data_IF_770176413339
#
_entry.id   IF_770176413339
#
_cell.length_a   1.000
_cell.length_b   1.000
_cell.length_c   1.000
_cell.angle_alpha   90.00
_cell.angle_beta   90.00
_cell.angle_gamma   90.00
#
_symmetry.space_group_name_H-M   'P 1'
#
loop_
_entity.id
_entity.type
_entity.pdbx_description
1 polymer ?
#
# COMPACT_ATOMS: atom_id res chain seq x y z
N UNK A 1 -6.97 7.44 -11.45
CA UNK A 1 -7.42 6.00 -10.98
C UNK A 1 -6.68 5.30 -11.83
N UNK A 2 -6.63 4.13 -10.87
CA UNK A 2 -5.28 2.88 -11.34
C UNK A 2 -6.46 1.51 -11.44
N UNK A 3 -5.75 1.18 -12.24
CA UNK A 3 -6.45 -0.46 -12.52
C UNK A 3 -5.62 -1.21 -12.66
N UNK A 4 -5.54 -2.74 -11.67
CA UNK A 4 -4.76 -3.78 -12.13
C UNK A 4 -5.85 -5.25 -11.86
N UNK A 5 -6.01 -5.88 -13.17
CA UNK A 5 -6.53 -7.18 -13.25
C UNK A 5 -5.72 -8.23 -13.50
N UNK A 6 -5.69 -9.28 -12.80
CA UNK A 6 -4.68 -10.41 -13.10
C UNK A 6 -5.50 -11.24 -12.81
N UNK A 7 -5.67 -12.20 -13.76
CA UNK A 7 -6.11 -14.03 -14.17
C UNK A 7 -5.00 -15.25 -13.86
N UNK A 8 -4.83 -15.93 -12.79
CA UNK A 8 -4.14 -16.93 -12.45
C UNK A 8 -4.57 -18.36 -13.14
N UNK A 9 -3.95 -18.71 -14.46
CA UNK A 9 -4.25 -19.79 -15.52
C UNK A 9 -3.68 -20.87 -15.42
N UNK A 10 -2.56 -20.37 -15.05
CA UNK A 10 -1.66 -21.82 -14.94
C UNK A 10 -1.06 -22.00 -13.67
N UNK A 11 -1.15 -23.51 -13.51
CA UNK A 11 -0.72 -24.03 -12.06
C UNK A 11 0.87 -23.02 -11.36
N UNK A 12 1.31 -22.86 -10.47
CA UNK A 12 2.39 -22.52 -9.74
C UNK A 12 2.57 -20.62 -9.96
N UNK A 13 1.69 -20.44 -10.48
CA UNK A 13 2.13 -18.47 -10.91
C UNK A 13 2.06 -17.86 -10.09
N UNK A 14 2.71 -16.84 -10.23
CA UNK A 14 3.02 -15.86 -9.09
C UNK A 14 2.68 -14.45 -10.05
N UNK A 15 1.69 -13.53 -8.84
CA UNK A 15 2.08 -12.44 -9.07
C UNK A 15 1.86 -11.58 -7.91
N UNK A 16 2.85 -10.75 -7.88
CA UNK A 16 3.28 -9.44 -6.74
C UNK A 16 2.15 -7.90 -7.34
N UNK A 17 1.83 -7.33 -6.87
CA UNK A 17 1.40 -5.99 -6.78
C UNK A 17 1.45 -5.24 -5.98
N UNK A 18 2.39 -3.92 -6.24
CA UNK A 18 2.25 -2.95 -4.90
C UNK A 18 2.16 -1.64 -5.10
N UNK A 19 1.53 -1.10 -4.90
CA UNK A 19 1.37 0.67 -5.26
C UNK A 19 1.66 1.71 -3.64
N UNK A 20 2.30 3.25 -4.09
CA UNK A 20 2.64 3.79 -2.88
C UNK A 20 2.08 5.05 -3.62
N UNK A 21 1.63 6.28 -2.75
CA UNK A 21 1.28 7.32 -3.27
C UNK A 21 1.19 7.87 -2.12
N UNK A 22 1.73 9.65 -2.04
CA UNK A 22 1.58 10.60 -1.25
C UNK A 22 0.68 11.79 -1.84
N UNK A 23 -0.94 11.80 -1.14
CA UNK A 23 -1.35 12.90 -1.50
C UNK A 23 -1.17 14.44 -0.83
N UNK A 24 -1.56 15.87 -1.48
CA UNK A 24 -1.81 16.72 -0.94
C UNK A 24 -2.77 17.48 -1.66
N UNK A 25 -3.60 18.29 -0.66
CA UNK A 25 -4.60 18.99 -0.82
C UNK A 25 -5.98 18.18 -1.65
N UNK A 26 -6.29 18.75 -2.80
CA UNK A 26 -7.31 18.25 -4.34
C UNK A 26 -7.37 17.20 -4.81
N UNK A 27 -5.85 16.30 -4.16
CA UNK A 27 -5.18 14.85 -4.54
C UNK A 27 -6.91 13.98 -4.17
N UNK A 28 -6.89 13.10 -4.98
CA UNK A 28 -7.80 11.60 -5.87
C UNK A 28 -7.53 10.65 -5.99
N UNK A 29 -6.85 9.99 -5.32
CA UNK A 29 -6.36 8.55 -6.06
C UNK A 29 -7.18 7.31 -5.58
N UNK A 30 -7.04 6.44 -7.10
CA UNK A 30 -8.04 5.21 -6.48
C UNK A 30 -6.91 4.11 -7.14
N UNK A 31 -6.97 2.79 -6.24
CA UNK A 31 -6.62 1.60 -6.70
C UNK A 31 -7.05 0.65 -6.82
N UNK A 32 -7.57 0.06 -8.19
CA UNK A 32 -8.60 -0.76 -7.95
C UNK A 32 -7.81 -2.05 -8.72
N UNK A 33 -7.66 -3.35 -7.39
CA UNK A 33 -6.92 -4.29 -8.03
C UNK A 33 -7.96 -5.71 -7.45
N UNK A 34 -8.35 -6.29 -8.70
CA UNK A 34 -8.68 -7.91 -8.94
C UNK A 34 -7.74 -9.05 -9.11
N UNK A 35 -7.61 -9.82 -8.67
CA UNK A 35 -6.86 -11.18 -8.62
C UNK A 35 -7.80 -12.29 -9.00
N UNK A 36 -7.85 -12.54 -9.63
CA UNK A 36 -8.21 -14.20 -9.75
C UNK A 36 -7.51 -15.49 -9.85
N UNK A 37 -7.40 -16.24 -8.64
CA UNK A 37 -6.89 -17.31 -8.89
C UNK A 37 -7.89 -18.75 -9.32
N UNK A 38 -7.14 -19.16 -10.58
CA UNK A 38 -8.21 -20.55 -11.78
C UNK A 38 -7.38 -21.63 -11.75
N UNK A 39 -5.93 -21.70 -10.80
CA UNK A 39 -5.40 -22.47 -10.99
C UNK A 39 -4.56 -22.99 -9.95
N UNK A 40 -4.00 -24.20 -9.72
CA UNK A 40 -3.71 -25.02 -8.31
C UNK A 40 -2.22 -24.03 -8.00
N UNK A 41 -1.92 -24.16 -6.62
CA UNK A 41 -0.79 -23.76 -6.07
C UNK A 41 -0.18 -22.10 -6.32
N UNK A 42 -1.31 -20.82 -7.03
CA UNK A 42 -1.04 -19.83 -7.36
C UNK A 42 -0.55 -19.13 -6.03
N UNK A 43 0.46 -17.77 -5.87
CA UNK A 43 0.71 -17.23 -5.16
C UNK A 43 0.60 -15.68 -5.76
N UNK A 44 -0.63 -15.07 -4.58
CA UNK A 44 -0.78 -13.68 -5.11
C UNK A 44 0.23 -12.38 -3.64
N UNK A 45 0.68 -11.73 -3.60
CA UNK A 45 0.49 -10.54 -3.39
C UNK A 45 0.43 -9.13 -3.11
N UNK A 46 -0.17 -8.72 -2.52
CA UNK A 46 -0.89 -6.98 -2.77
C UNK A 46 -0.27 -6.18 -1.56
N UNK A 47 0.35 -5.15 -1.58
CA UNK A 47 0.85 -4.17 -0.86
C UNK A 47 0.59 -2.89 -1.21
N UNK A 48 -0.41 -2.08 -0.78
CA UNK A 48 -1.27 -0.89 -1.27
C UNK A 48 -0.40 0.08 0.07
N UNK A 49 0.41 1.12 -0.17
CA UNK A 49 0.58 2.61 0.79
C UNK A 49 0.19 3.73 0.23
N UNK A 50 -0.61 4.51 0.95
CA UNK A 50 -0.85 6.18 0.91
C UNK A 50 -0.51 6.87 2.21
N UNK A 51 0.23 8.33 1.98
CA UNK A 51 0.36 9.30 2.57
C UNK A 51 -0.94 10.17 2.13
N UNK A 52 -1.70 10.59 3.30
CA UNK A 52 -2.38 11.72 2.60
C UNK A 52 -2.40 13.04 3.83
N UNK A 53 -2.55 13.82 3.07
CA UNK A 53 -2.46 15.96 3.73
C UNK A 53 -3.14 16.28 3.03
N UNK A 54 -3.75 17.78 3.62
CA UNK A 54 -4.33 18.82 3.53
C UNK A 54 -6.09 18.33 2.99
N UNK A 55 -6.32 17.59 3.11
CA UNK A 55 -7.80 17.18 2.80
C UNK A 55 -7.82 15.96 1.24
N UNK A 56 -6.48 15.43 1.25
CA UNK A 56 -6.33 14.03 -0.24
C UNK A 56 -7.15 13.15 0.19
N UNK A 57 -7.48 12.63 -0.97
CA UNK A 57 -8.47 11.09 -0.64
C UNK A 57 -8.13 10.00 -1.07
N UNK A 58 -7.49 9.14 -0.59
CA UNK A 58 -7.00 7.69 -1.30
C UNK A 58 -8.43 6.66 -1.12
N UNK A 59 -8.12 6.26 -2.45
CA UNK A 59 -8.93 4.59 -2.11
C UNK A 59 -8.16 3.51 -2.53
N UNK A 60 -8.72 2.52 -1.92
CA UNK A 60 -8.25 1.08 -2.43
C UNK A 60 -9.38 0.65 -2.20
N UNK A 61 -9.42 -0.62 -3.43
CA UNK A 61 -10.49 -1.27 -4.05
C UNK A 61 -9.21 -2.89 -4.38
N UNK A 62 -9.77 -3.56 -3.40
CA UNK A 62 -8.89 -4.91 -3.52
C UNK A 62 -9.96 -6.04 -3.36
N UNK A 63 -9.52 -7.04 -4.14
CA UNK A 63 -10.58 -8.42 -4.26
C UNK A 63 -9.92 -9.23 -4.71
N UNK A 64 -9.59 -10.40 -4.06
CA UNK A 64 -9.20 -11.61 -4.20
C UNK A 64 -10.09 -12.92 -4.82
N UNK A 65 -10.54 -13.27 -5.70
CA UNK A 65 -10.86 -14.11 -6.13
C UNK A 65 -10.56 -15.38 -6.23
N UNK A 66 -10.82 -16.62 -5.37
CA UNK A 66 -10.22 -17.83 -5.64
C UNK A 66 -11.28 -18.68 -5.64
N UNK A 67 -11.36 -19.56 -6.94
CA UNK A 67 -12.18 -20.87 -7.90
C UNK A 67 -12.20 -21.64 -7.57
N UNK A 68 -13.18 -22.63 -7.04
CA UNK A 68 -13.21 -23.65 -6.77
C UNK A 68 -12.33 -25.04 -6.62
N UNK A 69 -11.86 -24.88 -8.27
CA UNK A 69 -10.83 -25.97 -8.40
C UNK A 69 -9.20 -25.08 -7.62
N UNK A 70 -8.76 -23.86 -7.40
CA UNK A 70 -7.93 -23.06 -6.82
C UNK A 70 -7.07 -23.68 -5.78
N UNK A 71 -7.30 -25.21 -5.63
CA UNK A 71 -6.28 -25.81 -4.73
C UNK A 71 -5.23 -25.09 -4.29
N UNK A 72 -4.53 -25.17 -2.94
CA UNK A 72 -3.18 -24.49 -2.23
C UNK A 72 -3.13 -23.36 -2.56
N UNK A 73 -4.05 -22.14 -3.05
CA UNK A 73 -3.90 -20.88 -3.23
C UNK A 73 -3.29 -20.24 -1.76
N UNK A 74 -2.58 -19.32 -2.52
CA UNK A 74 -1.54 -18.39 -1.25
C UNK A 74 -2.15 -17.07 -1.39
N UNK A 75 -2.97 -16.42 -0.67
CA UNK A 75 -3.15 -14.81 -0.90
C UNK A 75 -3.34 -14.20 0.05
N UNK A 76 -2.44 -13.24 -0.15
CA UNK A 76 -2.13 -12.13 0.95
C UNK A 76 -2.68 -10.54 -0.24
N UNK A 77 -3.05 -9.48 1.13
CA UNK A 77 -3.45 -8.27 0.48
C UNK A 77 -3.65 -7.41 1.70
N UNK A 78 -2.35 -6.47 1.49
CA UNK A 78 -2.78 -5.45 2.57
C UNK A 78 -2.62 -3.95 1.91
N UNK A 79 -3.51 -3.13 2.68
CA UNK A 79 -3.78 -1.98 2.44
C UNK A 79 -3.37 -0.89 3.32
N UNK A 80 -2.58 0.22 3.68
CA UNK A 80 -2.03 1.15 4.70
C UNK A 80 -2.27 2.20 4.18
N UNK A 81 -2.48 2.96 5.31
CA UNK A 81 -2.70 4.93 5.41
C UNK A 81 -2.03 5.47 6.05
N UNK A 82 -1.21 6.24 5.99
CA UNK A 82 -1.06 7.32 7.35
C UNK A 82 -1.51 8.79 6.78
N UNK A 83 -2.38 8.79 7.45
CA UNK A 83 -3.01 10.28 7.45
C UNK A 83 -2.43 11.60 8.40
N UNK A 84 -2.22 12.85 7.41
CA UNK A 84 -1.37 13.49 8.35
C UNK A 84 -1.93 14.83 8.88
N UNK A 85 -3.22 14.64 8.53
CA UNK A 85 -3.90 15.81 9.37
C UNK A 85 -6.06 14.83 9.38
N UNK A 86 -7.05 15.79 9.84
CA UNK A 86 -8.17 15.35 10.35
C UNK A 86 -9.04 15.30 9.28
N UNK A 87 -8.58 16.03 8.12
CA UNK A 87 -9.05 16.13 6.52
C UNK A 87 -9.36 16.14 5.95
N UNK A 88 -8.01 14.90 5.91
CA UNK A 88 -7.42 13.72 4.62
C UNK A 88 -8.64 12.20 4.91
N UNK A 89 -8.57 11.65 3.53
CA UNK A 89 -9.66 10.55 3.81
C UNK A 89 -8.86 9.30 3.32
N UNK A 90 -9.03 8.01 3.89
CA UNK A 90 -8.68 6.79 3.38
C UNK A 90 -9.75 5.84 3.63
N UNK A 91 -10.61 5.67 1.78
CA UNK A 91 -11.59 4.20 1.68
C UNK A 91 -10.59 3.15 1.00
N UNK A 92 -10.95 2.40 2.27
CA UNK A 92 -9.90 0.95 1.98
C UNK A 92 -11.32 -0.02 1.61
N UNK A 93 -11.81 -0.82 0.99
CA UNK A 93 -12.48 -2.36 0.90
C UNK A 93 -12.07 -3.35 0.29
N UNK A 94 -11.23 -4.02 1.26
CA UNK A 94 -10.49 -5.37 0.83
C UNK A 94 -11.77 -6.54 0.72
N UNK A 95 -11.67 -7.14 -0.56
CA UNK A 95 -12.30 -8.43 -0.45
C UNK A 95 -11.87 -9.38 -0.53
N UNK A 96 -12.71 -11.18 -0.31
CA UNK A 96 -11.75 -12.32 -0.54
C UNK A 96 -13.52 -12.98 -0.98
N UNK A 97 -13.15 -13.35 -2.02
CA UNK A 97 -14.68 -14.75 -2.52
C UNK A 97 -13.55 -15.90 -2.72
N UNK A 98 -14.04 -16.37 -1.44
CA UNK A 98 -12.82 -18.43 -1.33
C UNK A 98 -14.03 -19.17 -2.03
N UNK A 99 -13.95 -20.04 -3.09
CA UNK A 99 -14.74 -21.37 -3.45
C UNK A 99 -13.91 -22.78 -3.79
N UNK A 100 -12.66 -22.17 -2.68
CA UNK A 100 -11.64 -23.43 -2.78
C UNK A 100 -11.62 -23.78 -1.04
N UNK A 101 -10.88 -25.02 -0.57
CA UNK A 101 -11.45 -25.10 0.70
C UNK A 101 -9.62 -25.29 1.41
N UNK A 102 -8.85 -25.84 0.73
CA UNK A 102 -7.46 -26.30 1.43
C UNK A 102 -6.48 -24.54 0.84
N UNK A 103 -7.00 -23.37 1.55
CA UNK A 103 -6.30 -22.35 0.93
C UNK A 103 -5.85 -21.38 2.44
N UNK A 104 -4.98 -20.42 1.27
CA UNK A 104 -4.05 -19.51 2.97
C UNK A 104 -4.51 -18.11 1.97
N UNK A 105 -5.29 -17.86 2.56
CA UNK A 105 -6.17 -16.22 2.11
C UNK A 105 -5.97 -15.48 3.39
N UNK A 106 -5.70 -14.16 2.56
CA UNK A 106 -5.58 -13.18 3.90
C UNK A 106 -6.07 -12.06 3.53
N UNK A 107 -6.51 -10.65 4.34
CA UNK A 107 -6.52 -9.43 3.96
C UNK A 107 -6.12 -8.34 5.29
N UNK A 108 -5.70 -7.02 4.94
CA UNK A 108 -5.60 -6.31 6.34
C UNK A 108 -5.91 -5.21 5.42
N UNK A 109 -6.42 -4.18 6.49
CA UNK A 109 -6.59 -2.73 5.80
C UNK A 109 -5.83 -2.07 7.47
N UNK A 110 -5.15 -0.87 7.40
CA UNK A 110 -5.14 0.09 8.57
C UNK A 110 -5.18 1.58 8.21
N UNK A 111 -5.56 2.23 9.17
CA UNK A 111 -5.22 3.75 8.80
C UNK A 111 -5.17 4.45 9.69
N UNK A 112 -3.82 4.84 9.94
CA UNK A 112 -3.16 5.71 10.83
C UNK A 112 -2.64 7.36 11.29
N UNK A 113 -2.33 7.87 12.18
CA UNK A 113 -2.03 9.41 12.12
C UNK A 113 -0.28 8.75 12.46
N UNK A 114 0.60 9.70 12.43
CA UNK A 114 1.98 9.90 12.83
C UNK A 114 2.26 9.56 14.11
N UNK A 115 2.98 8.51 14.43
CA UNK A 115 3.33 8.23 15.98
C UNK A 115 3.82 9.28 16.70
N UNK A 116 2.92 9.83 17.79
CA UNK A 116 3.59 11.15 18.32
C UNK A 116 4.74 10.46 19.31
N UNK A 117 4.83 9.84 19.84
CA UNK A 117 6.03 9.56 20.58
C UNK A 117 7.49 9.30 20.33
N UNK A 118 6.92 8.64 18.59
CA UNK A 118 8.30 8.56 17.42
C UNK A 118 8.60 10.42 17.04
N UNK A 119 7.59 10.82 16.81
CA UNK A 119 7.73 12.33 16.46
C UNK A 119 8.43 13.39 17.81
N UNK A 120 7.95 12.66 19.01
CA UNK A 120 8.27 13.64 20.33
C UNK A 120 10.15 13.64 20.33
N UNK A 121 10.14 11.78 20.22
CA UNK A 121 11.68 12.04 20.50
C UNK A 121 12.63 12.25 19.26
N UNK A 122 12.17 12.44 18.18
CA UNK A 122 12.73 13.36 16.92
C UNK A 122 12.97 14.42 17.52
N UNK A 123 12.01 15.08 17.88
CA UNK A 123 12.10 16.71 17.74
C UNK A 123 13.00 16.78 19.36
N UNK A 124 12.99 15.77 20.74
CA UNK A 124 13.73 15.89 21.42
C UNK A 124 14.81 16.15 21.07
N UNK A 125 16.03 15.61 20.37
CA UNK A 125 16.69 16.01 19.43
C UNK A 125 17.26 17.12 18.58
N UNK A 126 16.49 17.73 18.57
CA UNK A 126 16.67 19.42 17.93
C UNK A 126 16.35 19.11 16.67
N UNK A 127 15.66 17.74 15.87
CA UNK A 127 15.11 17.81 14.79
C UNK A 127 13.81 18.57 14.24
N UNK A 128 13.80 19.54 13.48
CA UNK A 128 12.58 20.11 13.14
C UNK A 128 11.10 19.61 12.58
N UNK A 129 10.19 19.92 13.24
CA UNK A 129 8.98 18.97 13.06
C UNK A 129 8.52 18.69 11.91
N UNK A 130 8.77 19.31 10.77
CA UNK A 130 8.41 19.14 9.39
C UNK A 130 9.66 18.23 9.04
N UNK A 131 10.83 18.15 9.22
CA UNK A 131 11.85 16.99 9.24
C UNK A 131 11.71 15.93 9.35
N UNK A 132 11.21 15.65 10.95
CA UNK A 132 10.59 14.51 11.71
C UNK A 132 9.33 13.89 11.14
N UNK A 133 8.50 14.72 10.25
CA UNK A 133 7.57 14.04 9.80
C UNK A 133 7.63 13.38 8.08
N UNK A 134 8.65 14.45 7.63
CA UNK A 134 9.06 13.93 6.66
C UNK A 134 9.92 12.47 6.76
N UNK A 135 10.88 12.01 7.78
CA UNK A 135 11.41 11.18 8.12
C UNK A 135 10.66 9.76 8.27
N UNK A 136 9.31 9.94 9.27
CA UNK A 136 8.45 9.27 9.58
C UNK A 136 7.51 8.77 8.47
N UNK A 137 7.20 9.83 7.61
CA UNK A 137 7.01 9.53 6.69
C UNK A 137 7.30 8.51 5.64
N UNK A 138 8.56 8.77 5.00
CA UNK A 138 9.29 7.74 4.00
C UNK A 138 9.69 6.07 4.97
N UNK A 139 9.61 6.52 6.20
CA UNK A 139 9.82 5.47 6.74
C UNK A 139 8.86 4.52 6.75
N UNK A 140 7.36 4.83 6.83
CA UNK A 140 6.56 4.44 6.42
C UNK A 140 6.17 4.18 4.64
N UNK A 141 6.58 4.48 3.78
CA UNK A 141 6.89 4.26 2.64
C UNK A 141 7.46 3.08 2.62
N UNK A 142 8.90 2.89 2.95
CA UNK A 142 10.01 2.12 2.87
C UNK A 142 9.66 1.05 2.88
N UNK A 143 8.59 0.63 3.44
CA UNK A 143 8.34 -0.84 3.10
C UNK A 143 7.65 -1.40 1.90
N UNK A 144 6.69 -0.56 1.30
CA UNK A 144 6.29 -0.59 -0.08
C UNK A 144 7.10 -0.62 -0.88
N UNK A 145 8.53 0.31 -1.03
CA UNK A 145 9.64 0.15 -1.83
C UNK A 145 10.13 -1.12 -1.90
N UNK A 146 10.29 -1.52 -0.65
CA UNK A 146 11.03 -2.88 -0.43
C UNK A 146 10.42 -4.05 -1.25
N UNK A 147 9.24 -4.28 -1.83
CA UNK A 147 8.67 -5.07 -2.61
C UNK A 147 8.83 -4.74 -3.88
N UNK A 148 10.10 -3.87 -4.27
CA UNK A 148 10.33 -3.57 -5.86
C UNK A 148 11.27 -4.53 -6.01
N UNK A 149 11.47 -5.69 -6.46
CA UNK A 149 12.42 -5.99 -6.74
C UNK A 149 14.00 -5.66 -7.35
N UNK A 150 13.55 -4.59 -7.88
CA UNK A 150 14.84 -3.93 -8.16
C UNK A 150 15.60 -3.17 -7.25
N UNK A 151 16.96 -3.20 -6.97
CA UNK A 151 17.35 -2.20 -6.30
C UNK A 151 17.06 -0.41 -6.48
N UNK A 152 17.82 -0.45 -7.86
CA UNK A 152 17.90 0.71 -8.62
C UNK A 152 16.60 1.21 -8.64
N UNK A 153 15.44 0.72 -9.45
CA UNK A 153 14.29 1.57 -9.02
C UNK A 153 13.67 1.86 -7.64
N UNK A 154 13.93 1.00 -6.92
CA UNK A 154 13.56 1.08 -5.74
C UNK A 154 13.73 2.45 -4.88
N UNK A 155 15.47 2.66 -5.26
CA UNK A 155 16.38 3.83 -5.03
C UNK A 155 15.83 4.98 -5.62
N UNK A 156 15.65 5.07 -6.90
CA UNK A 156 15.04 5.97 -7.38
C UNK A 156 13.47 6.31 -7.56
N UNK A 157 12.74 5.82 -6.90
CA UNK A 157 11.54 5.99 -6.22
C UNK A 157 11.09 6.70 -4.88
N UNK A 158 12.30 5.98 -3.92
CA UNK A 158 12.42 6.54 -2.78
C UNK A 158 13.16 8.02 -2.80
N UNK A 159 14.26 8.61 -3.39
CA UNK A 159 14.72 9.74 -4.18
C UNK A 159 13.90 10.73 -4.46
N UNK A 160 12.61 10.05 -5.09
CA UNK A 160 11.54 11.00 -6.02
C UNK A 160 10.81 11.13 -4.58
N UNK A 161 10.52 10.77 -4.12
CA UNK A 161 9.47 10.79 -3.01
C UNK A 161 9.95 11.52 -2.07
N UNK A 162 11.48 11.58 -1.46
CA UNK A 162 12.26 12.35 -0.52
C UNK A 162 11.93 13.81 -1.23
N UNK A 163 12.76 13.93 -2.20
CA UNK A 163 12.71 15.27 -3.47
C UNK A 163 11.35 16.18 -3.52
N UNK A 164 9.86 14.89 -3.21
CA UNK A 164 8.66 15.95 -3.24
C UNK A 164 8.09 16.24 -2.21
N UNK A 165 8.80 15.57 -1.12
CA UNK A 165 8.24 15.82 0.07
C UNK A 165 9.21 17.23 0.52
N UNK A 166 10.11 17.14 0.19
CA UNK A 166 11.31 18.64 0.45
C UNK A 166 10.45 19.47 0.07
N UNK A 167 10.29 19.46 -1.56
CA UNK A 167 9.70 21.26 -2.38
C UNK A 167 8.25 21.31 -1.82
N UNK A 168 7.64 20.70 -0.93
CA UNK A 168 6.28 20.90 -0.57
C UNK A 168 6.34 20.59 1.14
N UNK A 169 7.46 21.52 1.62
CA UNK A 169 7.64 21.90 3.08
C UNK A 169 6.90 23.60 2.72
N UNK A 170 6.27 23.87 3.65
CA UNK A 170 5.42 24.93 3.72
C UNK A 170 4.68 25.10 5.01
#
# INVERSE_FOLDING_TARGET
RNECVIELTGDDAVAHVAGAAIGDGDFHHDDTVFITHDALRCESRQVFKKVLRNGAVGVFQGKILVKKDAQKTDGYQISQSLLLDGDSQFLAKPELEIYADDVVCSHGSTSGAIDDDALFYLRARGIPVDIATDLLTLAFLAEALHEIESDSLSTAVGDRLEAWLAQRRS
#
